data_IF_138185603488
#
_entry.id   IF_138185603488
#
_cell.length_a   1.000
_cell.length_b   1.000
_cell.length_c   1.000
_cell.angle_alpha   90.00
_cell.angle_beta   90.00
_cell.angle_gamma   90.00
#
_symmetry.space_group_name_H-M   'P 1'
#
loop_
_entity.id
_entity.type
_entity.pdbx_description
1 polymer ?
#
# COMPACT_ATOMS: atom_id res chain seq x y z
N UNK A 1 1.64 18.48 4.89
CA UNK A 1 0.73 16.93 4.80
C UNK A 1 -0.42 17.18 4.53
N UNK A 2 -1.24 16.09 4.11
CA UNK A 2 -2.95 16.04 4.19
C UNK A 2 -3.29 15.28 6.18
N UNK A 3 -3.65 15.48 6.68
CA UNK A 3 -4.20 15.33 7.44
C UNK A 3 -4.94 13.62 7.24
N UNK A 4 -5.11 12.82 8.21
CA UNK A 4 -5.92 11.33 7.95
C UNK A 4 -7.38 11.47 7.63
N UNK A 5 -7.53 12.70 7.85
CA UNK A 5 -8.58 12.73 7.73
C UNK A 5 -9.41 13.12 6.53
N UNK A 6 -8.61 14.47 5.94
CA UNK A 6 -7.98 14.33 4.55
C UNK A 6 -8.37 14.25 3.56
N UNK A 7 -7.17 12.72 3.68
CA UNK A 7 -6.58 11.28 3.10
C UNK A 7 -8.25 11.04 2.77
N UNK A 8 -8.32 10.17 3.69
CA UNK A 8 -9.50 9.36 3.43
C UNK A 8 -11.22 10.15 3.18
N UNK A 9 -11.53 11.45 3.09
CA UNK A 9 -12.38 12.06 2.72
C UNK A 9 -12.38 12.25 1.50
N UNK A 10 -10.83 12.78 0.68
CA UNK A 10 -10.85 12.79 -0.83
C UNK A 10 -10.59 12.08 -1.36
N UNK A 11 -10.70 9.94 -0.86
CA UNK A 11 -11.05 9.12 -1.16
C UNK A 11 -12.66 8.35 -1.24
N UNK A 12 -13.61 9.48 -0.08
CA UNK A 12 -14.50 8.73 -0.30
C UNK A 12 -15.59 8.64 -1.65
N UNK A 13 -16.08 7.51 -1.71
CA UNK A 13 -17.19 7.93 -3.05
C UNK A 13 -16.37 7.29 -4.43
N UNK A 14 -15.33 7.71 -4.26
CA UNK A 14 -14.34 7.80 -5.26
C UNK A 14 -13.72 6.50 -5.85
N UNK A 15 -13.62 6.42 -7.37
CA UNK A 15 -12.73 5.59 -7.55
C UNK A 15 -11.14 5.66 -7.21
N UNK A 16 -10.74 4.13 -6.62
CA UNK A 16 -8.92 4.51 -6.82
C UNK A 16 -8.38 3.41 -7.55
N UNK A 17 -7.75 3.96 -8.87
CA UNK A 17 -7.28 2.65 -9.88
C UNK A 17 -5.67 2.35 -9.56
N UNK A 18 -5.35 0.93 -9.71
CA UNK A 18 -4.37 0.62 -9.14
C UNK A 18 -3.12 0.57 -10.74
N UNK A 19 -2.32 1.34 -10.36
CA UNK A 19 -1.47 1.22 -11.35
C UNK A 19 -0.13 0.55 -11.34
N UNK A 20 0.29 -0.64 -11.36
CA UNK A 20 1.11 -1.67 -11.41
C UNK A 20 1.47 -2.07 -12.83
N UNK A 21 2.14 -2.82 -12.93
CA UNK A 21 3.08 -3.70 -14.03
C UNK A 21 4.34 -4.31 -12.86
N UNK A 22 4.45 -5.60 -13.16
CA UNK A 22 5.36 -6.46 -12.64
C UNK A 22 6.70 -6.55 -13.32
N UNK A 23 7.72 -6.96 -13.58
CA UNK A 23 8.97 -7.17 -14.11
C UNK A 23 8.83 -7.57 -15.48
N UNK A 24 7.85 -8.91 -15.37
CA UNK A 24 7.47 -9.92 -16.41
C UNK A 24 6.20 -9.09 -17.25
N UNK A 25 5.69 -8.23 -16.88
CA UNK A 25 4.37 -7.48 -17.95
C UNK A 25 4.85 -6.63 -18.78
N UNK A 26 4.18 -6.78 -20.08
CA UNK A 26 4.66 -5.61 -20.84
C UNK A 26 4.72 -4.66 -20.63
N UNK A 27 4.00 -3.38 -20.04
CA UNK A 27 4.02 -1.89 -19.32
C UNK A 27 4.45 -2.19 -18.47
N UNK A 28 6.28 -2.56 -17.77
CA UNK A 28 6.44 -2.44 -17.04
C UNK A 28 7.45 -1.44 -16.92
N UNK A 29 7.42 -0.30 -16.38
CA UNK A 29 8.43 0.78 -16.25
C UNK A 29 7.48 1.88 -15.49
N UNK A 30 8.31 2.28 -14.24
CA UNK A 30 8.07 3.55 -13.61
C UNK A 30 7.45 4.99 -14.55
N UNK A 31 7.84 4.97 -15.58
CA UNK A 31 7.60 6.15 -16.61
C UNK A 31 5.85 5.53 -16.86
N UNK A 32 5.83 4.62 -17.76
CA UNK A 32 4.28 4.16 -18.30
C UNK A 32 3.53 4.26 -16.68
N UNK A 33 3.39 3.84 -16.04
CA UNK A 33 3.05 3.91 -14.63
C UNK A 33 2.22 5.04 -14.13
N UNK A 34 3.17 6.05 -14.21
CA UNK A 34 3.16 7.66 -14.04
C UNK A 34 2.57 8.48 -14.92
N UNK A 35 2.02 7.21 -16.50
CA UNK A 35 1.47 7.96 -17.34
C UNK A 35 -0.14 7.35 -17.07
N UNK A 36 -0.34 5.96 -16.67
CA UNK A 36 -1.36 5.34 -16.20
C UNK A 36 -2.27 6.35 -14.88
N UNK A 37 -1.59 6.53 -13.89
CA UNK A 37 -1.77 7.20 -13.43
C UNK A 37 -2.17 8.86 -13.39
N UNK A 38 -1.95 9.46 -14.17
CA UNK A 38 -2.18 10.85 -14.64
C UNK A 38 -3.17 10.34 -15.83
N UNK A 39 -3.62 9.31 -16.15
CA UNK A 39 -4.66 9.08 -17.38
C UNK A 39 -6.20 8.29 -16.20
N UNK A 40 -5.65 8.45 -15.19
CA UNK A 40 -7.10 7.91 -13.87
C UNK A 40 -6.76 9.41 -13.40
N UNK A 41 -6.29 10.14 -13.40
CA UNK A 41 -6.63 11.66 -12.69
C UNK A 41 -7.57 12.24 -13.47
N UNK A 42 -7.08 12.13 -14.61
CA UNK A 42 -8.16 12.71 -15.85
C UNK A 42 -8.80 12.57 -16.20
N UNK A 43 -9.12 11.03 -15.92
CA UNK A 43 -10.69 10.48 -15.91
C UNK A 43 -11.48 10.66 -14.64
N UNK A 44 -11.30 11.17 -13.71
CA UNK A 44 -11.92 11.45 -12.32
C UNK A 44 -11.58 10.59 -11.17
N UNK A 45 -9.89 9.65 -11.09
CA UNK A 45 -9.74 8.90 -10.14
C UNK A 45 -10.09 9.38 -8.80
N UNK A 46 -9.79 9.25 -7.66
CA UNK A 46 -9.91 9.99 -6.52
C UNK A 46 -8.38 9.60 -5.78
N UNK A 47 -7.73 8.22 -5.89
CA UNK A 47 -6.54 7.61 -5.61
C UNK A 47 -6.16 6.95 -6.55
N UNK A 48 -4.93 6.75 -5.62
CA UNK A 48 -4.13 5.75 -6.86
C UNK A 48 -3.37 4.64 -5.65
N UNK A 49 -3.34 3.28 -6.35
CA UNK A 49 -2.83 2.19 -5.90
C UNK A 49 -1.26 2.02 -6.42
N UNK A 50 -0.53 1.87 -6.10
CA UNK A 50 0.54 1.54 -6.66
C UNK A 50 1.94 0.29 -6.35
N UNK A 51 2.47 0.06 -6.92
CA UNK A 51 3.35 -0.99 -6.22
C UNK A 51 5.21 -0.91 -6.89
N UNK A 52 5.88 -0.88 -5.61
CA UNK A 52 7.62 -0.22 -5.28
C UNK A 52 7.81 1.17 -5.06
N UNK A 53 8.73 1.46 -4.92
CA UNK A 53 9.35 2.48 -4.56
C UNK A 53 9.39 3.57 -5.68
N UNK A 54 9.66 3.05 -6.76
CA UNK A 54 9.92 3.45 -8.09
C UNK A 54 8.68 4.47 -8.87
N UNK A 55 7.87 3.44 -8.45
CA UNK A 55 6.62 3.80 -9.72
C UNK A 55 6.32 5.01 -8.51
N UNK A 56 5.76 4.72 -7.43
CA UNK A 56 5.34 5.59 -6.74
C UNK A 56 5.76 6.75 -6.48
N UNK A 57 7.55 7.06 -6.68
CA UNK A 57 8.07 8.18 -6.55
C UNK A 57 7.84 8.80 -8.05
N UNK A 58 7.90 8.29 -9.42
CA UNK A 58 7.31 8.68 -10.18
C UNK A 58 5.76 9.22 -10.80
N UNK A 59 4.99 8.42 -10.35
CA UNK A 59 3.48 8.73 -10.01
C UNK A 59 3.11 10.31 -9.28
N UNK A 60 4.29 10.55 -8.08
CA UNK A 60 4.03 11.20 -7.04
C UNK A 60 4.20 12.62 -8.31
N UNK A 61 5.50 13.06 -9.18
CA UNK A 61 5.82 13.70 -10.20
C UNK A 61 4.47 14.15 -11.21
N UNK A 62 3.59 13.53 -11.34
CA UNK A 62 1.99 13.66 -12.66
C UNK A 62 1.08 13.72 -11.70
N UNK A 63 0.90 13.50 -10.67
CA UNK A 63 -0.60 13.34 -10.01
C UNK A 63 -0.13 13.76 -8.97
N UNK A 64 -1.42 14.31 -8.18
CA UNK A 64 -1.56 14.88 -6.61
C UNK A 64 -2.56 14.52 -6.20
N UNK A 65 -3.54 13.06 -6.51
CA UNK A 65 -4.07 12.31 -5.95
C UNK A 65 -3.12 11.74 -4.77
N UNK A 66 -4.14 10.76 -3.56
CA UNK A 66 -3.39 10.25 -2.53
C UNK A 66 -2.83 8.83 -2.93
N UNK A 67 -2.04 8.21 -2.70
CA UNK A 67 -1.13 7.38 -2.84
C UNK A 67 -1.46 6.23 -1.75
N UNK A 68 -2.18 4.77 -1.98
CA UNK A 68 -2.14 3.14 -1.43
C UNK A 68 -0.68 2.62 -1.65
N UNK A 69 0.40 3.11 -1.12
CA UNK A 69 1.27 2.15 -1.52
C UNK A 69 1.58 0.87 -0.91
N UNK A 70 1.97 0.16 -2.09
CA UNK A 70 2.53 -1.65 -1.98
C UNK A 70 4.02 -1.48 -1.87
N UNK A 71 4.39 -2.57 -1.81
CA UNK A 71 5.62 -3.70 -2.27
C UNK A 71 6.01 -5.27 -2.33
N UNK A 72 5.00 -5.17 -3.35
CA UNK A 72 5.00 -7.14 -3.40
C UNK A 72 6.47 -7.38 -3.56
N UNK A 73 6.78 -8.82 -3.00
CA UNK A 73 8.39 -9.13 -3.02
C UNK A 73 7.53 -10.78 -2.42
N UNK A 74 8.43 -11.53 -2.71
CA UNK A 74 8.65 -12.55 -2.54
C UNK A 74 9.76 -13.03 -1.34
N UNK A 75 9.50 -13.91 -0.44
CA UNK A 75 10.62 -14.71 0.34
C UNK A 75 10.13 -16.22 0.59
N UNK A 76 11.88 -16.83 0.42
CA UNK A 76 11.45 -18.29 0.82
C UNK A 76 10.86 -18.80 2.02
N UNK A 77 10.22 -19.45 2.27
CA UNK A 77 8.88 -20.38 2.94
C UNK A 77 7.87 -19.30 3.32
N UNK A 78 7.16 -18.05 2.66
CA UNK A 78 6.21 -17.43 3.17
C UNK A 78 5.03 -17.31 1.54
N UNK A 79 3.79 -17.57 1.54
CA UNK A 79 3.05 -16.81 0.75
C UNK A 79 2.52 -15.46 0.81
N UNK A 80 3.00 -15.24 1.88
CA UNK A 80 2.84 -13.30 2.04
C UNK A 80 4.03 -12.77 1.60
N UNK A 81 3.40 -12.04 -0.04
CA UNK A 81 4.64 -11.16 -0.44
C UNK A 81 3.51 -9.56 -0.72
N UNK A 82 2.22 -9.74 -0.19
CA UNK A 82 2.16 -7.93 -0.25
C UNK A 82 2.85 -7.32 0.98
N UNK A 83 3.73 -6.01 0.99
CA UNK A 83 4.60 -5.24 2.04
C UNK A 83 4.29 -6.23 3.39
N UNK A 84 5.66 -7.69 3.14
CA UNK A 84 5.70 -8.69 3.71
C UNK A 84 6.42 -8.12 5.48
N UNK A 85 7.29 -7.49 5.08
CA UNK A 85 8.46 -7.15 6.21
C UNK A 85 8.70 -5.50 6.19
N UNK A 86 8.97 -5.44 7.46
CA UNK A 86 9.69 -3.69 7.95
C UNK A 86 10.57 -3.00 7.26
N UNK A 87 11.36 -4.00 5.96
CA UNK A 87 11.83 -3.57 5.08
C UNK A 87 11.02 -2.25 4.20
N UNK A 88 10.31 -3.31 3.99
CA UNK A 88 9.16 -3.04 2.69
C UNK A 88 8.34 -1.80 3.28
N UNK A 89 7.77 -1.78 4.68
CA UNK A 89 7.33 -0.52 5.59
C UNK A 89 7.99 0.45 5.29
N UNK A 90 9.42 0.36 5.81
CA UNK A 90 10.29 1.40 5.90
C UNK A 90 10.37 2.56 4.71
N UNK A 91 10.84 1.39 3.68
CA UNK A 91 10.80 2.14 2.45
C UNK A 91 9.13 2.78 1.19
N UNK A 92 8.26 2.83 2.09
CA UNK A 92 7.15 2.95 1.63
C UNK A 92 6.59 4.31 2.79
N UNK A 93 7.50 4.39 3.67
CA UNK A 93 7.24 6.00 4.43
C UNK A 93 8.34 6.36 3.76
N UNK A 94 9.24 6.01 3.38
CA UNK A 94 10.46 6.79 2.66
C UNK A 94 9.68 7.71 1.91
N UNK A 95 9.31 6.64 0.83
CA UNK A 95 8.92 7.54 -0.15
C UNK A 95 7.65 8.12 -0.20
N UNK A 96 6.79 8.25 0.73
CA UNK A 96 6.03 8.91 1.49
C UNK A 96 4.51 8.65 0.40
N UNK A 97 4.13 7.24 0.74
CA UNK A 97 2.82 7.05 0.78
C UNK A 97 1.92 7.42 1.76
N UNK A 98 1.11 7.79 0.80
CA UNK A 98 -0.37 8.75 1.68
C UNK A 98 -1.15 7.51 2.90
N UNK A 99 -0.89 5.91 2.15
CA UNK A 99 -1.70 4.84 2.92
C UNK A 99 -1.06 3.93 2.60
N UNK A 100 -0.21 3.07 3.50
CA UNK A 100 0.54 1.83 3.04
C UNK A 100 -0.27 0.73 3.34
N UNK A 101 -0.45 -0.32 2.49
CA UNK A 101 -1.31 -1.46 2.15
C UNK A 101 -0.36 -2.63 2.71
N UNK A 102 -0.71 -3.53 3.44
CA UNK A 102 -0.27 -5.09 3.83
C UNK A 102 -1.02 -6.23 3.69
N UNK A 103 -0.44 -6.93 3.63
CA UNK A 103 -1.37 -8.37 3.54
C UNK A 103 -1.18 -8.65 5.01
N UNK A 104 -2.72 -8.99 5.65
CA UNK A 104 -3.00 -9.14 6.60
C UNK A 104 -3.81 -10.49 6.50
N UNK A 105 -3.85 -11.27 6.04
CA UNK A 105 -4.15 -12.89 6.50
C UNK A 105 -3.75 -13.55 7.61
N UNK A 106 -4.19 -14.34 7.46
CA UNK A 106 -3.64 -15.26 9.36
C UNK A 106 -2.37 -15.91 8.46
N UNK A 107 -1.90 -16.01 7.50
CA UNK A 107 -0.59 -16.45 6.76
C UNK A 107 0.60 -16.28 7.83
N UNK A 108 1.18 -16.79 8.37
CA UNK A 108 3.02 -16.84 8.65
C UNK A 108 3.86 -15.62 7.29
N UNK A 109 3.86 -15.13 8.52
CA UNK A 109 4.73 -13.39 7.68
C UNK A 109 6.07 -14.10 7.27
N UNK A 110 7.03 -13.87 6.23
CA UNK A 110 8.62 -14.47 6.64
C UNK A 110 9.10 -14.50 7.72
N UNK A 111 9.83 -15.73 8.19
CA UNK A 111 10.75 -15.68 9.04
C UNK A 111 9.47 -16.23 10.46
N UNK A 112 8.32 -16.19 10.02
CA UNK A 112 7.54 -16.90 10.68
C UNK A 112 6.68 -16.01 12.01
N UNK A 113 7.14 -14.88 12.11
CA UNK A 113 6.41 -13.71 12.30
C UNK A 113 4.44 -13.78 12.41
N UNK A 114 4.06 -13.18 13.40
CA UNK A 114 2.35 -13.09 13.42
C UNK A 114 2.19 -12.07 13.18
N UNK A 115 1.10 -11.18 12.24
CA UNK A 115 0.30 -10.21 12.16
C UNK A 115 0.58 -9.36 13.09
N UNK A 116 -0.44 -9.70 14.11
CA UNK A 116 -0.49 -9.04 15.58
C UNK A 116 1.16 -8.08 16.12
N UNK A 117 2.03 -9.17 15.91
CA UNK A 117 3.45 -9.19 16.41
C UNK A 117 3.70 -8.09 15.96
N UNK A 118 3.74 -8.06 14.23
CA UNK A 118 4.44 -7.33 13.29
C UNK A 118 3.50 -6.06 13.11
N UNK A 119 2.75 -6.17 13.15
CA UNK A 119 1.35 -4.42 13.07
C UNK A 119 1.54 -4.23 14.23
N UNK A 120 1.79 -4.38 15.72
CA UNK A 120 2.45 -3.75 16.71
C UNK A 120 3.42 -2.71 16.79
N UNK A 121 4.47 -3.63 15.94
CA UNK A 121 5.53 -3.17 15.67
C UNK A 121 5.40 -1.91 14.64
N UNK A 122 5.24 -2.14 13.54
CA UNK A 122 4.47 -0.87 12.87
C UNK A 122 4.17 0.03 12.73
N UNK A 123 3.29 0.32 13.82
CA UNK A 123 2.34 1.32 14.74
C UNK A 123 2.87 1.97 15.67
N UNK A 124 3.72 0.77 16.48
CA UNK A 124 4.78 1.87 17.34
C UNK A 124 5.97 2.98 16.66
N UNK A 125 6.64 2.00 15.23
CA UNK A 125 7.57 2.85 14.92
C UNK A 125 6.78 3.55 13.72
N UNK A 126 5.65 4.15 13.40
CA UNK A 126 5.00 4.70 12.57
C UNK A 126 3.04 4.88 12.94
N UNK A 127 3.61 5.85 14.07
CA UNK A 127 2.26 6.29 14.74
C UNK A 127 1.18 6.95 13.87
N UNK A 128 1.67 8.04 13.08
CA UNK A 128 0.92 8.86 12.34
C UNK A 128 0.76 8.65 11.08
N UNK A 129 0.96 7.03 10.50
CA UNK A 129 0.66 6.42 9.07
C UNK A 129 -0.43 6.08 8.92
N UNK A 130 -1.18 5.70 7.73
CA UNK A 130 -2.07 5.52 7.30
C UNK A 130 -1.68 3.75 6.92
N UNK A 131 -2.35 2.77 7.89
CA UNK A 131 -2.11 1.62 7.25
C UNK A 131 -3.58 0.75 7.10
N UNK A 132 -3.64 0.38 5.60
CA UNK A 132 -4.54 -0.43 5.01
C UNK A 132 -4.80 -1.76 5.13
N UNK A 133 -5.39 -2.88 5.28
CA UNK A 133 -5.53 -4.60 5.79
C UNK A 133 -6.13 -4.97 4.38
N UNK A 134 -4.96 -5.61 3.77
CA UNK A 134 -5.24 -6.50 2.43
C UNK A 134 -5.99 -8.29 3.10
N UNK A 135 -7.21 -8.09 3.18
CA UNK A 135 -7.83 -9.16 3.72
C UNK A 135 -8.18 -10.35 2.65
N UNK A 136 -8.52 -11.36 3.04
CA UNK A 136 -8.92 -12.85 2.21
C UNK A 136 -10.12 -13.04 2.40
N UNK A 137 -10.81 -12.50 4.06
CA UNK A 137 -12.11 -12.85 4.38
C UNK A 137 -12.51 -12.02 5.34
N UNK A 138 -13.79 -11.84 6.09
CA UNK A 138 -14.84 -11.22 7.13
C UNK A 138 -13.81 -11.32 8.26
N UNK A 139 -13.32 -12.56 8.49
CA UNK A 139 -12.57 -12.98 10.27
C UNK A 139 -11.21 -11.61 10.40
N UNK A 140 -10.42 -12.08 9.20
CA UNK A 140 -9.53 -11.29 8.91
C UNK A 140 -9.32 -9.64 8.80
N UNK A 141 -10.88 -9.57 8.29
CA UNK A 141 -11.03 -7.92 8.54
C UNK A 141 -11.39 -7.07 9.62
N UNK A 142 -12.36 -7.92 10.26
CA UNK A 142 -12.18 -8.02 11.75
C UNK A 142 -11.25 -7.66 12.94
N UNK A 143 -10.45 -8.77 12.11
CA UNK A 143 -9.16 -8.93 13.67
C UNK A 143 -8.19 -7.48 13.29
N UNK A 144 -8.37 -7.00 12.05
CA UNK A 144 -7.41 -6.36 11.38
C UNK A 144 -8.12 -5.03 12.28
N UNK A 145 -9.11 -4.67 11.83
CA UNK A 145 -10.02 -3.68 12.67
C UNK A 145 -9.40 -3.80 14.60
N UNK A 146 -9.62 -4.48 14.99
CA UNK A 146 -9.63 -4.76 16.51
C UNK A 146 -7.48 -4.66 17.21
N UNK A 147 -6.74 -4.95 16.04
CA UNK A 147 -5.40 -4.53 16.05
C UNK A 147 -5.19 -3.56 16.10
N UNK A 148 -5.96 -2.86 14.89
CA UNK A 148 -5.75 -0.77 14.99
C UNK A 148 -5.20 -0.54 13.62
N UNK A 149 -5.31 -1.58 12.29
CA UNK A 149 -5.47 -1.09 11.22
C UNK A 149 -6.84 0.41 11.00
N UNK A 150 -6.26 1.27 9.86
CA UNK A 150 -7.20 2.15 9.48
C UNK A 150 -8.20 2.01 8.55
#
# INVERSE_FOLDING_TARGET
MRTHDEILNSIQGGLIVSCQALEDEPLHSSYIMARMAYSAMKGGAAGIRANSVEDIREIKKTVTLPIIGIIKKDYEGSEVYITPTMKEIDALVECGADIISLDSTDRMRPGGQKLDDFFAEIRKKYPNQLFMADCSCIEEGLHAEKIGFD
#
